data_IF_892054963347
#
_entry.id   IF_892054963347
#
_cell.length_a   1.000
_cell.length_b   1.000
_cell.length_c   1.000
_cell.angle_alpha   90.00
_cell.angle_beta   90.00
_cell.angle_gamma   90.00
#
_symmetry.space_group_name_H-M   'P 1'
#
loop_
_entity.id
_entity.type
_entity.pdbx_description
1 polymer ?
#
# COMPACT_ATOMS: atom_id res chain seq x y z
N UNK A 1 -23.04 -56.46 -16.63
CA UNK A 1 -23.45 -55.18 -16.89
C UNK A 1 -23.24 -53.96 -16.26
N UNK A 2 -22.32 -53.46 -16.42
CA UNK A 2 -21.25 -52.80 -15.89
C UNK A 2 -22.58 -50.65 -15.86
N UNK A 3 -23.47 -50.87 -14.78
CA UNK A 3 -23.63 -49.42 -14.73
C UNK A 3 -22.35 -48.50 -14.11
N UNK A 4 -21.94 -47.60 -15.48
CA UNK A 4 -21.03 -46.35 -15.53
C UNK A 4 -21.62 -45.86 -14.48
N UNK A 5 -21.48 -45.74 -13.40
CA UNK A 5 -21.46 -44.48 -12.24
C UNK A 5 -20.39 -43.49 -12.39
N UNK A 6 -20.93 -42.15 -13.66
CA UNK A 6 -19.99 -41.25 -13.34
C UNK A 6 -20.01 -40.45 -12.32
N UNK A 7 -19.63 -40.62 -11.19
CA UNK A 7 -19.56 -39.69 -10.01
C UNK A 7 -19.15 -38.23 -11.31
N UNK A 8 -20.09 -37.56 -11.49
CA UNK A 8 -20.18 -36.06 -11.27
C UNK A 8 -19.85 -35.54 -10.05
N UNK A 9 -18.50 -35.07 -9.36
CA UNK A 9 -18.67 -34.18 -7.85
C UNK A 9 -19.35 -33.39 -8.75
N UNK A 10 -20.36 -33.11 -7.67
CA UNK A 10 -20.71 -31.47 -7.80
C UNK A 10 -19.73 -30.54 -7.73
N UNK A 11 -20.16 -29.54 -8.81
CA UNK A 11 -18.81 -28.64 -8.96
C UNK A 11 -18.25 -27.90 -7.60
N UNK A 12 -17.53 -28.16 -6.93
CA UNK A 12 -17.32 -28.50 -5.68
C UNK A 12 -16.90 -26.36 -5.58
N UNK A 13 -18.04 -25.82 -4.63
CA UNK A 13 -17.34 -24.85 -3.75
C UNK A 13 -16.31 -24.03 -4.36
N UNK A 14 -16.21 -23.22 -5.02
CA UNK A 14 -15.02 -22.27 -5.93
C UNK A 14 -15.01 -21.53 -4.62
N UNK A 15 -14.07 -21.63 -3.82
CA UNK A 15 -13.38 -20.92 -2.63
C UNK A 15 -13.32 -19.85 -3.19
N UNK A 16 -13.19 -18.92 -2.59
CA UNK A 16 -12.85 -17.25 -3.38
C UNK A 16 -11.65 -17.35 -2.92
N UNK A 17 -10.61 -17.14 -4.32
CA UNK A 17 -9.55 -17.18 -4.51
C UNK A 17 -9.15 -15.91 -3.50
N UNK A 18 -8.19 -16.38 -2.69
CA UNK A 18 -7.76 -15.16 -1.59
C UNK A 18 -6.79 -15.24 -1.07
N UNK A 19 -5.71 -14.69 -1.12
CA UNK A 19 -4.34 -15.06 -0.33
C UNK A 19 -3.67 -13.84 0.51
N UNK A 20 -2.86 -14.21 1.79
CA UNK A 20 -2.16 -13.24 2.61
C UNK A 20 -0.97 -12.79 1.25
N UNK A 21 -0.65 -11.44 1.24
CA UNK A 21 0.90 -11.32 0.97
C UNK A 21 1.19 -9.80 1.96
N UNK A 22 2.33 -9.74 1.41
CA UNK A 22 3.16 -8.49 1.97
C UNK A 22 3.23 -7.24 1.58
N UNK A 23 2.94 -7.05 0.43
CA UNK A 23 2.97 -6.17 -0.11
C UNK A 23 2.07 -5.99 -1.81
N UNK A 24 1.14 -5.04 -2.25
CA UNK A 24 0.47 -5.36 -3.09
C UNK A 24 1.25 -4.67 -4.27
N UNK A 25 1.12 -5.25 -5.60
CA UNK A 25 2.08 -4.26 -6.67
C UNK A 25 1.91 -3.17 -7.02
N UNK A 26 2.96 -2.75 -7.70
CA UNK A 26 3.04 -1.00 -7.40
C UNK A 26 2.85 -0.16 -8.77
N UNK A 27 2.94 -1.29 -9.80
CA UNK A 27 2.88 -1.32 -11.08
C UNK A 27 1.90 -2.38 -11.82
N UNK A 28 0.91 -1.85 -13.07
CA UNK A 28 0.53 -2.36 -14.01
C UNK A 28 0.88 -4.03 -14.37
N UNK A 29 2.37 -4.17 -14.76
CA UNK A 29 3.10 -5.05 -15.09
C UNK A 29 3.10 -6.19 -13.71
N UNK A 30 2.93 -5.63 -12.75
CA UNK A 30 3.19 -6.76 -11.15
C UNK A 30 2.01 -7.01 -10.98
N UNK A 31 0.62 -6.40 -11.49
CA UNK A 31 -0.70 -6.65 -11.25
C UNK A 31 -1.29 -7.73 -12.51
N UNK A 32 -0.72 -7.65 -13.55
CA UNK A 32 -0.61 -8.52 -14.66
C UNK A 32 -0.21 -10.15 -14.37
N UNK A 33 0.92 -10.14 -13.59
CA UNK A 33 1.44 -10.96 -12.93
C UNK A 33 1.49 -11.54 -11.87
N UNK A 34 0.33 -10.66 -11.10
CA UNK A 34 -0.24 -11.46 -9.76
C UNK A 34 -1.47 -11.67 -10.11
N UNK A 35 -2.40 -11.21 -11.12
CA UNK A 35 -3.65 -11.98 -11.63
C UNK A 35 -3.27 -13.29 -12.62
N UNK A 36 -2.44 -13.03 -13.22
CA UNK A 36 -1.92 -14.52 -13.51
C UNK A 36 -1.93 -15.46 -12.84
N UNK A 37 -0.82 -15.30 -11.96
CA UNK A 37 -0.33 -16.53 -10.69
C UNK A 37 -1.23 -16.68 -9.86
N UNK A 38 -2.41 -15.70 -9.50
CA UNK A 38 -3.51 -15.98 -8.79
C UNK A 38 -4.88 -16.66 -9.81
N UNK A 39 -4.63 -16.55 -10.89
CA UNK A 39 -5.58 -17.64 -12.01
C UNK A 39 -6.88 -16.31 -12.34
N UNK A 40 -6.87 -15.29 -12.30
CA UNK A 40 -7.78 -14.41 -12.15
C UNK A 40 -8.41 -14.09 -13.47
N UNK A 41 -9.60 -14.20 -13.61
CA UNK A 41 -10.22 -13.99 -14.96
C UNK A 41 -10.70 -12.30 -14.81
N UNK A 42 -11.33 -11.95 -16.09
CA UNK A 42 -12.17 -10.39 -16.21
C UNK A 42 -13.33 -10.33 -16.28
N UNK A 43 -13.98 -9.28 -15.76
CA UNK A 43 -15.16 -8.86 -15.71
C UNK A 43 -15.94 -9.04 -17.21
N UNK A 44 -17.08 -8.85 -17.01
CA UNK A 44 -18.04 -9.02 -18.31
C UNK A 44 -17.55 -7.51 -19.59
N UNK A 45 -16.78 -7.05 -18.53
CA UNK A 45 -16.40 -5.33 -19.49
C UNK A 45 -14.93 -6.01 -19.88
N UNK A 46 -14.25 -6.71 -19.60
CA UNK A 46 -13.06 -7.11 -19.99
C UNK A 46 -11.53 -6.58 -18.87
N UNK A 47 -12.11 -6.18 -17.54
CA UNK A 47 -11.39 -5.34 -16.86
C UNK A 47 -10.76 -6.82 -15.87
N UNK A 48 -9.17 -6.47 -15.36
CA UNK A 48 -9.07 -7.23 -14.79
C UNK A 48 -9.73 -7.55 -13.46
N UNK A 49 -10.01 -8.73 -12.88
CA UNK A 49 -10.60 -8.80 -11.67
C UNK A 49 -9.43 -9.30 -10.06
N UNK A 50 -8.40 -9.18 -10.53
CA UNK A 50 -7.67 -9.08 -9.46
C UNK A 50 -7.17 -7.86 -8.75
N UNK A 51 -7.58 -7.94 -6.95
CA UNK A 51 -7.32 -6.55 -6.41
C UNK A 51 -6.21 -7.18 -5.43
N UNK A 52 -5.65 -6.03 -4.92
CA UNK A 52 -5.11 -6.07 -3.80
C UNK A 52 -5.13 -5.22 -2.77
N UNK A 53 -5.53 -5.11 -1.12
CA UNK A 53 -5.96 -4.64 -0.63
C UNK A 53 -5.94 -4.95 1.26
N UNK A 54 -5.95 -3.78 1.65
CA UNK A 54 -6.05 -4.38 3.17
C UNK A 54 -7.29 -4.73 3.41
N UNK A 55 -7.03 -5.78 3.97
CA UNK A 55 -8.40 -6.15 5.25
C UNK A 55 -8.91 -5.20 5.99
N UNK A 56 -10.29 -5.17 6.21
CA UNK A 56 -10.93 -4.01 7.24
C UNK A 56 -9.94 -3.70 8.64
N UNK A 57 -9.67 -4.66 9.20
CA UNK A 57 -8.29 -4.21 10.34
C UNK A 57 -7.44 -4.05 10.21
N UNK A 58 -6.67 -3.77 9.11
CA UNK A 58 -5.56 -3.57 8.46
C UNK A 58 -4.51 -4.21 9.24
N UNK A 59 -4.61 -5.72 10.19
CA UNK A 59 -3.87 -6.51 10.22
C UNK A 59 -3.03 -7.20 8.70
N UNK A 60 -3.65 -7.64 7.78
CA UNK A 60 -2.93 -7.85 6.77
C UNK A 60 -3.30 -7.12 5.41
N UNK A 61 -2.50 -7.14 4.26
CA UNK A 61 -3.06 -7.49 2.86
C UNK A 61 -3.42 -8.34 2.07
N UNK A 62 -4.62 -8.56 1.62
CA UNK A 62 -4.94 -9.39 1.27
C UNK A 62 -4.98 -9.49 -0.50
N UNK A 63 -4.58 -10.56 -1.62
CA UNK A 63 -5.24 -10.38 -3.06
C UNK A 63 -6.16 -11.47 -3.05
N UNK A 64 -7.19 -10.89 -4.14
CA UNK A 64 -7.98 -11.76 -4.65
C UNK A 64 -8.54 -11.42 -5.47
N UNK A 65 -9.15 -12.53 -6.23
CA UNK A 65 -10.16 -12.51 -7.61
C UNK A 65 -11.36 -12.11 -6.99
N UNK A 66 -12.37 -10.63 -7.68
CA UNK A 66 -13.52 -10.48 -7.22
C UNK A 66 -14.47 -10.70 -8.34
N UNK A 67 -14.88 -11.50 -7.32
CA UNK A 67 -16.43 -12.01 -8.05
C UNK A 67 -17.36 -11.11 -8.35
N UNK A 68 -17.50 -10.29 -9.64
CA UNK A 68 -18.11 -8.99 -9.67
C UNK A 68 -17.74 -8.40 -11.00
N UNK A 69 -18.68 -7.72 -11.56
CA UNK A 69 -17.99 -6.54 -12.38
C UNK A 69 -17.48 -5.23 -11.20
N UNK A 70 -16.11 -4.88 -11.64
CA UNK A 70 -15.26 -3.81 -11.70
C UNK A 70 -16.07 -2.50 -11.64
N UNK A 71 -15.37 -1.91 -10.68
CA UNK A 71 -16.68 -0.64 -9.88
C UNK A 71 -15.65 0.47 -10.11
N UNK A 72 -16.60 1.68 -10.31
CA UNK A 72 -15.64 2.88 -10.00
C UNK A 72 -15.27 3.59 -8.71
N UNK A 73 -14.11 3.76 -7.79
CA UNK A 73 -14.09 4.45 -6.93
C UNK A 73 -14.52 5.77 -6.45
N UNK A 74 -14.89 6.29 -5.35
CA UNK A 74 -15.25 7.77 -5.65
C UNK A 74 -13.80 8.37 -4.96
N UNK A 75 -13.66 9.43 -5.82
CA UNK A 75 -12.73 10.46 -4.95
C UNK A 75 -12.36 10.55 -3.47
N UNK A 76 -11.45 10.68 -2.99
CA UNK A 76 -11.30 10.64 -1.43
C UNK A 76 -11.23 9.40 -0.77
N UNK A 77 -11.31 8.16 -1.49
CA UNK A 77 -11.55 7.11 -0.54
C UNK A 77 -10.74 6.16 -1.03
N UNK A 78 -10.17 5.48 -0.51
CA UNK A 78 -9.16 3.75 -0.63
C UNK A 78 -10.63 2.85 -0.36
N UNK A 79 -9.72 1.71 -1.23
CA UNK A 79 -10.72 0.44 -0.89
C UNK A 79 -10.04 -0.50 0.38
N UNK A 80 -11.05 -1.17 0.89
CA UNK A 80 -10.33 -2.16 2.00
C UNK A 80 -11.49 -3.49 1.60
N UNK A 81 -11.13 -4.57 1.97
CA UNK A 81 -11.82 -6.15 1.71
C UNK A 81 -12.26 -6.47 3.32
N UNK A 82 -13.66 -7.26 3.00
CA UNK A 82 -13.73 -7.68 4.39
C UNK A 82 -15.32 -8.88 3.89
N UNK A 83 -14.81 -9.93 4.17
CA UNK A 83 -16.31 -10.87 4.19
C UNK A 83 -16.96 -11.11 2.70
N UNK A 84 -15.94 -10.54 1.78
CA UNK A 84 -16.19 -11.30 0.33
C UNK A 84 -16.94 -9.76 -0.40
N UNK A 85 -16.86 -8.40 -0.05
CA UNK A 85 -17.07 -7.12 0.01
C UNK A 85 -15.76 -6.17 0.19
N UNK A 86 -16.33 -5.22 -0.99
CA UNK A 86 -15.73 -3.91 -1.05
C UNK A 86 -16.00 -2.89 -0.23
N UNK A 87 -15.02 -2.42 0.63
CA UNK A 87 -15.48 -1.54 1.65
C UNK A 87 -14.70 -0.05 0.62
N UNK A 88 -15.60 1.03 0.86
CA UNK A 88 -15.04 2.06 0.83
C UNK A 88 -14.62 3.00 2.34
N UNK A 89 -13.40 3.68 2.13
CA UNK A 89 -12.70 4.25 3.90
C UNK A 89 -12.12 5.16 3.10
N UNK A 90 -12.74 6.52 3.61
CA UNK A 90 -12.58 7.93 3.15
C UNK A 90 -10.89 7.97 3.54
N UNK A 91 -10.37 8.76 3.05
CA UNK A 91 -9.09 9.19 3.17
C UNK A 91 -8.44 10.44 2.93
N UNK A 92 -9.27 11.39 3.39
CA UNK A 92 -9.02 12.63 2.77
C UNK A 92 -8.10 13.65 3.78
N UNK A 93 -7.96 12.45 5.24
CA UNK A 93 -7.43 12.90 6.14
C UNK A 93 -5.68 12.70 6.04
N UNK A 94 -5.44 11.90 4.99
CA UNK A 94 -3.73 11.49 4.48
C UNK A 94 -2.97 12.57 4.41
N UNK A 95 -1.94 12.13 4.94
CA UNK A 95 -0.53 13.16 4.63
C UNK A 95 -0.69 13.51 3.15
N UNK A 96 -0.77 12.48 2.24
CA UNK A 96 -0.63 12.48 1.05
C UNK A 96 -1.05 11.46 0.00
N UNK A 97 -1.35 11.03 -1.13
CA UNK A 97 -1.60 10.08 -2.15
C UNK A 97 -2.87 9.37 -1.86
N UNK A 98 -3.63 10.00 -1.12
CA UNK A 98 -5.63 10.19 -1.21
C UNK A 98 -5.47 10.25 -2.28
N UNK A 99 -6.55 9.41 -3.31
CA UNK A 99 -7.13 9.73 -4.78
C UNK A 99 -7.91 11.27 -4.91
N UNK A 100 -7.74 12.56 -5.86
CA UNK A 100 -8.48 13.46 -5.87
C UNK A 100 -9.09 12.95 -6.86
N UNK A 101 -9.51 12.45 -7.74
CA UNK A 101 -10.21 12.01 -8.91
C UNK A 101 -11.27 10.02 -8.71
N UNK A 102 -12.13 10.36 -8.89
CA UNK A 102 -12.59 8.99 -9.56
C UNK A 102 -11.75 8.02 -10.18
N UNK A 103 -11.75 6.60 -10.05
CA UNK A 103 -10.83 5.81 -10.52
C UNK A 103 -11.55 4.71 -10.62
N UNK A 104 -10.89 3.76 -11.08
CA UNK A 104 -11.21 1.79 -11.32
C UNK A 104 -10.80 1.54 -10.42
N UNK A 105 -11.51 0.64 -9.48
CA UNK A 105 -10.96 -0.42 -8.59
C UNK A 105 -9.49 -1.50 -9.05
N UNK A 106 -9.69 -1.63 -10.24
CA UNK A 106 -8.66 -2.16 -10.43
C UNK A 106 -7.31 -1.38 -10.96
N UNK A 107 -7.48 0.17 -11.00
CA UNK A 107 -6.21 0.96 -10.15
C UNK A 107 -5.96 1.08 -9.62
N UNK A 108 -6.32 0.85 -8.45
CA UNK A 108 -6.09 1.05 -6.78
C UNK A 108 -4.11 1.08 -6.85
N UNK A 109 -3.78 -0.04 -7.73
CA UNK A 109 -2.36 -0.05 -7.53
C UNK A 109 -1.92 1.30 -7.90
N UNK A 110 -2.58 2.12 -8.26
CA UNK A 110 -1.85 3.57 -8.83
C UNK A 110 -1.58 4.92 -7.66
N UNK A 111 -2.53 4.38 -6.42
CA UNK A 111 -2.84 5.08 -5.12
C UNK A 111 -1.52 4.25 -4.08
N UNK A 112 -0.90 3.91 -4.24
CA UNK A 112 0.14 3.13 -3.02
C UNK A 112 -0.25 3.54 -1.36
N UNK A 113 -0.90 4.77 -1.25
CA UNK A 113 -1.33 5.10 -0.03
C UNK A 113 -2.45 4.73 0.63
N UNK A 114 -3.35 3.83 -0.71
CA UNK A 114 -4.52 3.21 0.26
C UNK A 114 -4.29 1.59 0.38
N UNK A 115 -2.42 1.18 0.04
CA UNK A 115 -2.64 0.23 0.50
C UNK A 115 -1.10 -0.08 1.52
N UNK A 116 -0.96 1.01 2.00
CA UNK A 116 0.29 0.94 3.06
C UNK A 116 -0.04 0.82 4.21
N UNK A 117 -0.05 -0.05 4.85
CA UNK A 117 -0.57 0.05 6.38
C UNK A 117 0.23 -0.60 7.18
N UNK A 118 0.15 -0.10 8.47
CA UNK A 118 0.87 -0.82 9.98
C UNK A 118 0.06 -1.82 10.45
N UNK A 119 0.32 -3.12 9.80
CA UNK A 119 0.12 -4.18 10.73
C UNK A 119 0.16 -4.03 12.41
N UNK A 120 1.07 -3.35 13.05
CA UNK A 120 1.35 -3.28 14.33
C UNK A 120 -0.44 -2.92 14.64
N UNK A 121 -0.04 -1.69 14.14
CA UNK A 121 -0.94 -0.26 14.69
C UNK A 121 -2.51 -0.46 14.04
N UNK A 122 -2.52 -1.32 13.01
CA UNK A 122 -4.11 -1.73 12.38
C UNK A 122 -4.45 -0.36 11.84
N UNK A 123 -3.45 1.11 11.53
CA UNK A 123 -4.01 1.98 10.73
C UNK A 123 -3.61 1.73 8.79
N UNK A 124 -3.77 2.86 8.57
CA UNK A 124 -3.02 3.39 7.35
C UNK A 124 -1.70 3.98 7.48
N UNK A 125 -0.34 3.75 7.09
CA UNK A 125 0.37 4.54 7.53
C UNK A 125 0.71 6.31 7.37
N UNK A 126 -0.16 6.25 6.28
CA UNK A 126 -0.43 8.04 6.07
C UNK A 126 -1.62 8.81 6.62
N UNK A 127 -2.41 8.11 7.37
CA UNK A 127 -3.26 9.00 7.99
C UNK A 127 -2.40 9.29 9.15
N UNK A 128 -2.98 10.45 9.59
CA UNK A 128 -2.18 11.15 10.84
C UNK A 128 -1.79 10.86 11.85
N UNK A 129 -3.51 9.88 12.27
CA UNK A 129 -3.77 8.98 13.64
C UNK A 129 -3.11 8.08 13.89
N UNK A 130 -2.38 7.38 12.37
CA UNK A 130 -1.90 6.40 12.86
C UNK A 130 -0.11 6.51 13.44
N UNK A 131 -0.42 7.01 14.39
CA UNK A 131 0.67 7.00 15.38
C UNK A 131 1.26 6.01 16.99
N UNK A 132 2.47 5.79 16.25
CA UNK A 132 2.34 4.57 17.96
C UNK A 132 2.33 5.56 19.29
N UNK A 133 1.47 5.29 19.66
CA UNK A 133 1.25 6.09 20.99
C UNK A 133 2.59 5.50 22.23
N UNK A 134 3.19 5.87 22.05
CA UNK A 134 4.13 5.89 23.35
C UNK A 134 2.73 6.29 24.45
N UNK A 135 3.00 5.90 25.53
CA UNK A 135 2.08 6.00 26.72
C UNK A 135 3.01 7.08 27.69
N UNK A 136 3.43 8.35 26.86
CA UNK A 136 3.56 9.73 27.40
C UNK A 136 1.81 10.07 27.79
N UNK A 137 1.70 9.65 28.81
CA UNK A 137 0.58 9.91 29.96
C UNK A 137 0.23 11.78 29.15
N UNK A 138 -0.75 11.80 28.56
CA UNK A 138 -1.13 13.72 28.64
C UNK A 138 -1.44 13.93 29.92
N UNK A 139 -0.42 14.50 30.69
CA UNK A 139 -0.72 15.23 31.90
C UNK A 139 -0.67 16.49 31.19
N UNK A 140 -1.48 17.36 31.19
CA UNK A 140 -1.63 18.50 31.72
C UNK A 140 -0.76 19.61 31.87
N UNK A 141 -0.51 20.47 30.62
CA UNK A 141 0.26 21.79 30.60
C UNK A 141 1.55 21.76 32.53
N UNK A 142 2.45 22.36 31.97
CA UNK A 142 3.40 23.32 32.55
C UNK A 142 4.68 23.81 31.36
N UNK A 143 4.41 25.14 31.10
CA UNK A 143 5.51 26.05 30.48
C UNK A 143 6.34 25.84 31.42
N UNK A 144 7.61 25.48 30.72
CA UNK A 144 9.10 25.47 31.10
C UNK A 144 9.91 26.75 30.47
N UNK A 145 10.11 27.65 31.11
CA UNK A 145 10.55 28.84 31.02
C UNK A 145 12.13 28.65 31.22
N UNK A 146 13.03 27.90 29.90
CA UNK A 146 14.53 28.15 29.71
C UNK A 146 15.17 29.29 29.87
N UNK A 147 16.07 29.46 31.17
CA UNK A 147 16.44 30.62 31.38
C UNK A 147 18.12 30.56 30.79
N UNK A 148 18.56 31.12 29.62
CA UNK A 148 19.46 30.89 29.26
C UNK A 148 20.48 31.71 29.62
N UNK A 149 21.09 31.46 30.50
CA UNK A 149 22.34 32.26 30.87
C UNK A 149 23.33 31.36 30.87
N UNK A 150 24.45 31.68 30.05
CA UNK A 150 25.68 31.66 30.17
C UNK A 150 26.45 30.27 30.84
N UNK A 151 26.93 29.30 30.05
CA UNK A 151 28.74 29.48 29.74
C UNK A 151 28.83 28.68 28.80
N UNK A 152 30.07 29.09 27.90
CA UNK A 152 30.99 28.11 26.67
C UNK A 152 31.84 27.90 27.81
N UNK A 153 32.03 26.19 27.66
CA UNK A 153 33.36 25.84 27.94
C UNK A 153 33.92 24.58 26.94
N UNK A 154 34.79 25.30 25.75
CA UNK A 154 35.79 24.86 24.54
C UNK A 154 36.85 23.52 25.28
N UNK A 155 36.73 22.47 25.23
CA UNK A 155 38.14 22.07 23.93
C UNK A 155 37.64 20.48 23.99
N UNK A 156 38.86 19.67 23.12
CA UNK A 156 38.87 18.58 21.75
C UNK A 156 39.03 17.67 21.72
N UNK A 157 38.62 16.95 20.27
CA UNK A 157 39.75 16.08 19.90
C UNK A 157 39.14 14.69 20.37
N UNK A 158 38.58 13.93 19.60
CA UNK A 158 39.41 13.58 18.21
C UNK A 158 38.57 12.26 17.23
N UNK A 159 39.07 12.04 16.21
CA UNK A 159 38.85 10.93 15.16
C UNK A 159 37.84 11.15 13.78
N UNK A 160 38.41 11.37 12.83
CA UNK A 160 37.96 11.64 11.41
C UNK A 160 37.56 9.84 10.55
N UNK A 161 36.25 10.29 10.36
CA UNK A 161 35.78 9.51 9.58
C UNK A 161 35.01 9.94 7.85
N UNK A 162 35.98 9.91 6.96
CA UNK A 162 35.38 10.19 5.75
C UNK A 162 34.58 9.18 5.17
N UNK A 163 33.67 9.84 4.74
CA UNK A 163 32.05 9.38 3.92
C UNK A 163 32.08 10.39 2.41
N UNK A 164 32.22 10.54 1.61
CA UNK A 164 32.03 11.32 0.46
C UNK A 164 30.83 11.36 -0.22
N UNK A 165 30.01 12.23 -0.04
CA UNK A 165 28.38 12.25 -1.03
C UNK A 165 29.17 12.36 -2.12
N UNK A 166 28.71 11.35 -3.62
CA UNK A 166 29.18 12.30 -4.75
C UNK A 166 28.19 13.22 -5.36
N UNK A 167 28.61 14.59 -5.56
CA UNK A 167 27.36 15.17 -6.31
C UNK A 167 27.68 15.07 -8.08
N UNK A 168 26.44 14.72 -8.26
CA UNK A 168 26.56 14.44 -9.90
C UNK A 168 26.05 16.77 -10.15
N UNK A 169 27.12 16.47 -10.81
CA UNK A 169 27.30 18.12 -11.94
C UNK A 169 26.72 17.56 -13.76
N UNK A 170 25.92 17.83 -14.15
CA UNK A 170 25.54 18.24 -15.22
C UNK A 170 25.99 19.07 -16.33
N UNK A 171 26.48 18.95 -17.19
CA UNK A 171 27.59 19.77 -18.60
C UNK A 171 27.42 18.43 -19.66
N UNK A 172 27.26 18.57 -20.40
CA UNK A 172 26.64 19.08 -21.47
C UNK A 172 28.13 18.93 -22.76
N UNK A 173 27.39 18.41 -24.08
CA UNK A 173 28.41 18.45 -25.35
C UNK A 173 29.31 18.22 -25.55
N UNK A 174 30.12 16.88 -26.64
CA UNK A 174 29.80 17.26 -27.97
C UNK A 174 31.08 16.06 -28.71
N UNK A 175 29.72 15.67 -29.46
CA UNK A 175 30.20 14.76 -30.83
C UNK A 175 31.98 13.43 -30.51
N UNK A 176 31.56 12.57 -30.93
CA UNK A 176 32.44 11.73 -31.50
C UNK A 176 31.87 10.44 -32.70
N UNK A 177 32.29 11.08 -33.94
CA UNK A 177 31.69 9.93 -35.06
C UNK A 177 32.79 8.89 -35.55
N UNK A 178 32.87 7.56 -35.41
CA UNK A 178 33.27 6.32 -36.12
C UNK A 178 32.47 5.17 -35.21
N UNK A 179 31.64 4.03 -36.41
CA UNK A 179 31.52 3.34 -36.67
C UNK A 179 30.46 2.93 -37.12
#
# INVERSE_FOLDING_TARGET
>A
MFLLYTFVLPVDLIDPVIALVDRCPKIEQDVIQASKRLGCGNDIYGNNQYLCLPNRKKSSLVELCFQGSMGIVEKGNCLEFSEGELIRKSCNQFLYGCPETHFYDYDIYKYPACQNISTELQCYILDPSCTVHSNTKESSSQNIVINIGTLFTKTPADHARRTQCATLTAGHLEEDVRR
#
